data_IF_583054331642
#
_entry.id   IF_583054331642
#
_cell.length_a   1.000
_cell.length_b   1.000
_cell.length_c   1.000
_cell.angle_alpha   90.00
_cell.angle_beta   90.00
_cell.angle_gamma   90.00
#
_symmetry.space_group_name_H-M   'P 1'
#
loop_
_entity.id
_entity.type
_entity.pdbx_description
1 polymer ?
#
# COMPACT_ATOMS: atom_id res chain seq x y z
N UNK A 1 30.61 -9.35 -42.54
CA UNK A 1 30.66 -10.07 -40.75
C UNK A 1 31.49 -9.38 -40.02
N UNK A 2 30.67 -8.96 -39.24
CA UNK A 2 30.61 -7.74 -38.20
C UNK A 2 30.80 -8.24 -37.01
N UNK A 3 31.79 -9.27 -35.94
CA UNK A 3 31.16 -9.70 -35.03
C UNK A 3 31.70 -8.86 -33.88
N UNK A 4 30.55 -8.10 -33.43
CA UNK A 4 30.53 -7.92 -31.79
C UNK A 4 30.20 -8.85 -30.68
N UNK A 5 30.78 -8.77 -30.01
CA UNK A 5 31.22 -9.90 -29.38
C UNK A 5 30.43 -9.65 -27.67
N UNK A 6 30.25 -10.37 -26.63
CA UNK A 6 30.28 -10.16 -24.95
C UNK A 6 28.98 -9.83 -24.86
N UNK A 7 28.49 -10.91 -24.45
CA UNK A 7 27.09 -10.97 -23.41
C UNK A 7 27.94 -11.10 -22.21
N UNK A 8 27.20 -9.98 -21.44
CA UNK A 8 27.85 -10.14 -19.88
C UNK A 8 26.36 -9.89 -19.24
N UNK A 9 26.45 -11.41 -18.94
CA UNK A 9 25.42 -12.38 -18.02
C UNK A 9 26.32 -12.20 -16.45
N UNK A 10 25.86 -11.25 -15.78
CA UNK A 10 26.08 -11.55 -14.18
C UNK A 10 24.83 -12.01 -12.94
N UNK A 11 25.19 -13.32 -13.52
CA UNK A 11 24.47 -13.87 -12.15
C UNK A 11 25.42 -13.83 -11.14
N UNK A 12 24.69 -13.33 -10.05
CA UNK A 12 25.01 -12.92 -8.40
C UNK A 12 23.64 -13.98 -7.97
N UNK A 13 24.02 -15.29 -7.68
CA UNK A 13 23.01 -15.82 -6.73
C UNK A 13 23.40 -15.08 -5.64
N UNK A 14 22.40 -14.82 -4.91
CA UNK A 14 22.42 -14.56 -3.72
C UNK A 14 21.21 -14.88 -2.63
N UNK A 15 21.38 -16.22 -2.10
CA UNK A 15 20.32 -17.10 -0.88
C UNK A 15 20.31 -16.13 -0.07
N UNK A 16 19.54 -15.18 0.18
CA UNK A 16 19.35 -14.93 1.85
C UNK A 16 18.36 -15.28 2.87
N UNK A 17 18.01 -15.27 3.99
CA UNK A 17 17.08 -16.07 4.38
C UNK A 17 16.40 -14.64 5.01
N UNK A 18 14.62 -15.27 5.15
CA UNK A 18 13.88 -13.94 5.82
C UNK A 18 14.41 -13.41 7.34
N UNK A 19 14.60 -12.03 7.02
CA UNK A 19 15.11 -11.44 7.87
C UNK A 19 15.17 -9.62 7.18
N UNK A 20 14.32 -8.96 7.31
CA UNK A 20 13.98 -7.27 7.49
C UNK A 20 15.07 -7.33 6.28
N UNK A 21 13.81 -7.12 5.03
CA UNK A 21 14.19 -6.14 3.60
C UNK A 21 15.69 -4.87 3.96
N UNK A 22 16.55 -5.57 2.98
CA UNK A 22 17.54 -4.39 3.20
C UNK A 22 17.14 -3.42 1.49
N UNK A 23 16.77 -1.81 2.04
CA UNK A 23 16.48 -1.01 1.01
C UNK A 23 17.61 -0.78 0.36
N UNK A 24 17.69 -1.49 -0.93
CA UNK A 24 19.04 -1.09 -1.32
C UNK A 24 19.01 -0.07 -2.14
N UNK A 25 19.35 0.87 -2.44
CA UNK A 25 19.27 2.16 -3.09
C UNK A 25 18.95 2.20 -4.55
N UNK A 26 17.57 2.87 -4.73
CA UNK A 26 17.69 3.29 -6.02
C UNK A 26 17.04 4.52 -6.04
N UNK A 27 17.55 6.01 -5.37
CA UNK A 27 17.65 7.05 -5.34
C UNK A 27 17.91 7.27 -6.55
N UNK A 28 16.68 7.63 -8.01
CA UNK A 28 17.07 8.95 -8.57
C UNK A 28 15.62 8.31 -9.75
N UNK A 29 15.23 9.70 -9.64
CA UNK A 29 14.40 10.77 -10.02
C UNK A 29 13.53 11.59 -9.36
N UNK A 30 14.39 12.98 -9.58
CA UNK A 30 13.88 14.07 -9.35
C UNK A 30 12.69 14.47 -10.66
N UNK A 31 10.67 14.22 -10.05
CA UNK A 31 9.87 14.73 -10.41
C UNK A 31 8.97 14.53 -9.55
N UNK A 32 8.01 15.66 -9.43
CA UNK A 32 7.29 15.90 -8.58
C UNK A 32 5.94 14.37 -8.07
N UNK A 33 6.48 13.71 -8.23
CA UNK A 33 5.35 12.51 -7.90
C UNK A 33 6.09 12.04 -6.83
N UNK A 34 5.00 11.14 -5.58
CA UNK A 34 5.53 10.46 -4.91
C UNK A 34 6.01 9.31 -5.08
N UNK A 35 7.63 8.64 -4.94
CA UNK A 35 7.76 7.50 -5.28
C UNK A 35 7.06 6.39 -4.61
N UNK A 36 7.23 5.25 -5.52
CA UNK A 36 6.17 4.40 -5.13
C UNK A 36 6.72 3.45 -3.48
N UNK A 37 8.14 3.67 -3.32
CA UNK A 37 8.37 3.12 -2.04
C UNK A 37 8.08 4.45 -0.68
N UNK A 38 7.66 5.25 -0.81
CA UNK A 38 7.44 6.32 0.33
C UNK A 38 5.73 6.62 -0.05
N UNK A 39 4.78 6.31 -0.99
CA UNK A 39 3.79 6.42 -0.88
C UNK A 39 3.37 4.64 -0.31
N UNK A 40 3.71 3.77 -0.64
CA UNK A 40 3.64 2.42 0.03
C UNK A 40 3.95 2.45 1.87
N UNK A 41 5.31 2.90 1.88
CA UNK A 41 5.52 3.06 3.34
C UNK A 41 4.44 3.89 4.02
N UNK A 42 3.97 4.71 3.74
CA UNK A 42 2.83 5.78 4.42
C UNK A 42 1.60 4.73 4.20
N UNK A 43 1.02 4.46 3.06
CA UNK A 43 -0.06 3.35 3.14
C UNK A 43 -0.57 2.68 3.86
N UNK A 44 0.33 1.35 4.40
CA UNK A 44 1.03 0.17 4.84
C UNK A 44 0.20 1.13 6.32
N UNK A 45 1.25 2.51 6.55
CA UNK A 45 0.99 2.43 8.07
C UNK A 45 -0.50 3.46 8.45
N UNK A 46 -1.06 3.56 7.47
CA UNK A 46 -2.47 3.80 7.46
C UNK A 46 -3.67 3.00 7.43
N UNK A 47 -3.12 2.10 6.77
CA UNK A 47 -4.07 0.68 6.35
C UNK A 47 -3.83 -0.29 7.96
N UNK A 48 -3.92 -0.04 9.17
CA UNK A 48 -4.27 -0.82 9.94
C UNK A 48 -5.27 -1.28 10.34
N UNK A 49 -5.75 -2.60 9.75
CA UNK A 49 -6.94 -3.52 9.77
C UNK A 49 -7.15 -3.99 11.13
N UNK A 50 -7.15 -3.34 12.35
CA UNK A 50 -7.69 -3.32 14.08
C UNK A 50 -9.07 -4.45 14.41
N UNK A 51 -9.15 -5.14 14.05
CA UNK A 51 -11.14 -5.85 14.09
C UNK A 51 -11.21 -5.50 15.52
N UNK A 52 -10.19 -5.19 16.44
CA UNK A 52 -11.12 -4.86 18.28
C UNK A 52 -10.77 -3.06 18.55
N UNK A 53 -10.57 -2.44 17.36
CA UNK A 53 -10.64 -0.97 17.54
C UNK A 53 -11.79 -0.62 17.99
N UNK A 54 -12.70 0.11 18.71
CA UNK A 54 -13.69 1.38 18.99
C UNK A 54 -14.50 1.44 17.89
N UNK A 55 -15.66 0.77 17.47
CA UNK A 55 -16.56 1.64 15.97
C UNK A 55 -16.77 3.08 16.15
N UNK A 56 -16.76 4.13 16.98
CA UNK A 56 -16.25 5.19 17.11
C UNK A 56 -15.27 5.80 16.82
N UNK A 57 -14.06 5.05 17.52
CA UNK A 57 -12.75 6.06 17.07
C UNK A 57 -11.85 5.18 15.58
N UNK A 58 -12.92 4.29 15.04
CA UNK A 58 -12.55 3.47 13.46
C UNK A 58 -13.32 4.64 12.36
N UNK A 59 -14.43 5.61 12.91
CA UNK A 59 -15.66 6.51 12.20
C UNK A 59 -14.70 7.27 12.53
N UNK A 60 -14.24 8.04 13.46
CA UNK A 60 -13.58 9.57 13.36
C UNK A 60 -12.19 9.22 12.91
N UNK A 61 -11.74 8.52 12.36
CA UNK A 61 -10.45 8.65 11.90
C UNK A 61 -10.31 8.03 10.10
N UNK A 62 -11.62 7.56 9.69
CA UNK A 62 -11.97 7.00 8.55
C UNK A 62 -11.79 7.99 7.68
N UNK A 63 -12.36 8.96 7.49
CA UNK A 63 -12.30 10.27 6.91
C UNK A 63 -11.19 10.78 6.76
N UNK A 64 -10.21 11.05 7.65
CA UNK A 64 -8.58 11.30 7.50
C UNK A 64 -7.81 9.97 6.66
N UNK A 65 -8.13 9.37 6.91
CA UNK A 65 -7.44 7.61 6.34
C UNK A 65 -7.89 7.94 4.43
N UNK A 66 -8.97 7.78 4.54
CA UNK A 66 -9.71 7.86 3.03
C UNK A 66 -8.94 9.31 2.33
N UNK A 67 -8.79 10.37 2.47
CA UNK A 67 -8.14 11.58 2.19
C UNK A 67 -6.78 11.03 1.91
N UNK A 68 -6.29 10.76 3.09
CA UNK A 68 -4.69 10.38 2.48
C UNK A 68 -4.49 9.54 1.67
N UNK A 69 -4.85 8.48 1.62
CA UNK A 69 -4.83 7.24 0.63
C UNK A 69 -5.33 7.91 -1.09
N UNK A 70 -6.11 8.80 -0.78
CA UNK A 70 -6.65 9.61 -2.34
C UNK A 70 -5.84 10.30 -2.67
N UNK A 71 -4.75 11.50 -1.60
CA UNK A 71 -3.87 11.93 -1.94
C UNK A 71 -3.16 11.11 -2.42
N UNK A 72 -2.22 10.46 -1.68
CA UNK A 72 -0.97 8.99 -2.24
C UNK A 72 -1.31 9.07 -3.71
N UNK A 73 -2.68 8.05 -3.46
CA UNK A 73 -3.05 8.03 -4.59
C UNK A 73 -3.14 8.79 -6.56
N UNK A 74 -3.19 10.30 -5.65
CA UNK A 74 -3.15 11.27 -7.06
C UNK A 74 -1.90 11.25 -7.33
N UNK A 75 -0.51 11.56 -6.30
CA UNK A 75 0.90 11.45 -6.61
C UNK A 75 1.50 10.46 -6.73
N UNK A 76 1.05 9.56 -6.57
CA UNK A 76 2.23 7.76 -7.47
C UNK A 76 1.63 7.74 -8.79
N UNK A 77 2.82 7.61 -9.42
CA UNK A 77 2.77 7.31 -11.05
C UNK A 77 2.46 5.18 -11.31
N UNK A 78 2.47 4.92 -10.48
CA UNK A 78 2.57 3.30 -10.48
C UNK A 78 0.75 2.86 -10.42
N UNK A 79 0.13 2.55 -11.22
CA UNK A 79 -1.25 2.18 -11.87
C UNK A 79 -1.55 1.52 -10.69
N UNK A 80 -0.71 0.48 -10.38
CA UNK A 80 -0.96 -0.90 -9.63
C UNK A 80 -1.51 -0.45 -8.14
N UNK A 81 -0.26 0.81 -7.22
CA UNK A 81 0.03 1.06 -6.34
C UNK A 81 -0.93 2.12 -6.39
N UNK A 82 -2.03 3.01 -7.37
CA UNK A 82 -2.49 4.16 -7.38
C UNK A 82 -3.65 3.07 -7.15
N UNK A 83 -4.33 2.37 -8.02
CA UNK A 83 -5.55 1.22 -7.42
C UNK A 83 -6.01 0.43 -6.48
N UNK A 84 -4.54 0.01 -5.58
CA UNK A 84 -4.50 -0.52 -4.32
C UNK A 84 -5.07 0.48 -3.39
N UNK A 85 -4.29 1.64 -3.82
CA UNK A 85 -4.72 2.84 -2.72
C UNK A 85 -5.99 3.74 -2.98
N UNK A 86 -6.75 3.58 -3.91
CA UNK A 86 -8.18 3.83 -4.52
C UNK A 86 -8.75 2.37 -3.38
N UNK A 87 -8.52 1.73 -3.86
CA UNK A 87 -9.42 0.67 -3.65
C UNK A 87 -9.56 0.31 -1.85
N UNK A 88 -8.41 1.42 -1.10
CA UNK A 88 -8.29 1.13 0.27
C UNK A 88 -9.70 2.42 0.80
N UNK A 89 -9.12 3.48 0.04
CA UNK A 89 -9.57 4.70 0.31
C UNK A 89 -11.04 4.43 0.32
N UNK A 90 -11.47 3.62 -0.77
CA UNK A 90 -13.02 3.27 -0.89
C UNK A 90 -13.60 2.64 0.21
N UNK A 91 -12.61 1.50 0.93
CA UNK A 91 -12.95 1.15 2.14
C UNK A 91 -12.81 1.91 3.16
N UNK A 92 -12.76 2.78 3.84
CA UNK A 92 -12.83 3.93 4.41
C UNK A 92 -13.85 4.87 4.17
N UNK A 93 -14.56 5.24 3.02
CA UNK A 93 -15.39 5.88 2.77
C UNK A 93 -16.96 4.95 3.11
N UNK A 94 -16.48 3.79 2.81
CA UNK A 94 -17.41 2.97 3.47
C UNK A 94 -18.39 2.93 5.03
N UNK A 95 -17.17 2.95 5.92
CA UNK A 95 -17.15 3.44 6.93
C UNK A 95 -17.98 5.08 7.18
N UNK A 96 -17.55 5.84 6.68
CA UNK A 96 -18.48 7.27 6.60
C UNK A 96 -19.78 7.02 6.73
N UNK A 97 -19.74 6.02 5.13
CA UNK A 97 -21.30 6.26 4.53
C UNK A 97 -22.11 5.01 5.32
N UNK A 98 -21.85 4.05 5.94
CA UNK A 98 -21.99 2.81 6.76
C UNK A 98 -22.35 2.96 8.30
N UNK A 99 -23.19 2.80 9.20
CA UNK A 99 -23.24 3.33 10.33
C UNK A 99 -22.64 2.17 10.93
N UNK A 100 -21.33 1.91 11.43
CA UNK A 100 -20.38 0.84 12.05
C UNK A 100 -20.62 1.27 13.70
N UNK A 101 -21.61 0.49 14.01
CA UNK A 101 -22.33 0.94 15.37
C UNK A 101 -21.81 0.01 16.42
N UNK A 102 -21.67 -0.96 16.10
CA UNK A 102 -20.72 -2.10 16.92
C UNK A 102 -19.91 -2.79 16.18
N UNK A 103 -18.85 -3.26 17.26
CA UNK A 103 -17.91 -4.21 17.56
C UNK A 103 -18.13 -5.51 16.13
N UNK A 104 -19.15 -6.23 15.96
CA UNK A 104 -19.26 -7.44 14.95
C UNK A 104 -19.04 -6.82 13.66
N UNK A 105 -19.70 -5.63 13.47
CA UNK A 105 -19.68 -4.75 12.35
C UNK A 105 -18.15 -4.33 11.99
N UNK A 106 -17.39 -3.79 12.96
CA UNK A 106 -15.60 -3.74 12.71
C UNK A 106 -15.12 -4.65 12.57
N UNK A 107 -15.49 -5.82 13.17
CA UNK A 107 -15.07 -7.06 12.25
C UNK A 107 -15.17 -8.11 10.97
N UNK A 108 -16.64 -7.61 11.14
CA UNK A 108 -16.40 -8.12 9.56
C UNK A 108 -15.94 -6.92 8.23
N UNK A 109 -16.37 -5.57 8.88
CA UNK A 109 -15.33 -4.53 7.85
C UNK A 109 -13.84 -4.71 7.77
N UNK A 110 -13.16 -4.83 8.94
CA UNK A 110 -11.66 -5.56 8.72
C UNK A 110 -11.80 -7.00 7.83
N UNK A 111 -12.02 -8.09 8.44
CA UNK A 111 -12.63 -8.96 7.52
C UNK A 111 -12.34 -8.94 5.96
N UNK A 112 -13.31 -8.21 5.83
CA UNK A 112 -13.52 -7.96 4.11
C UNK A 112 -12.37 -6.73 3.58
N UNK A 113 -11.51 -6.41 4.20
CA UNK A 113 -10.55 -5.61 4.17
C UNK A 113 -9.02 -6.27 3.77
N UNK A 114 -8.99 -7.34 4.53
CA UNK A 114 -7.66 -7.91 4.59
C UNK A 114 -7.42 -8.72 3.00
N UNK A 115 -8.31 -8.60 2.08
CA UNK A 115 -7.82 -8.64 0.49
C UNK A 115 -7.13 -7.76 0.25
N UNK A 116 -7.40 -6.10 0.16
CA UNK A 116 -7.45 -4.91 -0.20
C UNK A 116 -6.41 -4.80 0.40
N UNK A 117 -5.63 -5.29 1.51
CA UNK A 117 -4.28 -4.99 2.39
C UNK A 117 -3.42 -6.17 1.78
N UNK A 118 -3.81 -7.08 1.81
CA UNK A 118 -3.01 -8.12 0.68
C UNK A 118 -3.01 -7.48 -0.33
N UNK A 119 -3.44 -6.81 -0.99
CA UNK A 119 -2.96 -6.22 -2.54
C UNK A 119 -2.48 -5.60 -2.19
N UNK A 120 -2.74 -4.39 -1.98
CA UNK A 120 -1.98 -3.32 -1.20
C UNK A 120 -0.11 -3.93 -0.86
N UNK A 121 0.04 -4.76 -0.14
CA UNK A 121 1.21 -5.19 0.21
C UNK A 121 2.03 -5.80 -1.09
N UNK A 122 1.47 -6.40 -1.65
CA UNK A 122 2.01 -7.19 -3.18
C UNK A 122 2.52 -6.61 -4.27
N UNK A 123 1.57 -5.20 -4.66
CA UNK A 123 1.55 -4.35 -5.43
C UNK A 123 2.94 -2.83 -4.92
N UNK A 124 3.02 -2.85 -3.38
CA UNK A 124 4.15 -2.54 -2.86
C UNK A 124 5.71 -3.12 -2.47
N UNK A 125 5.99 -4.39 -3.02
CA UNK A 125 6.42 -5.36 -3.14
C UNK A 125 7.92 -5.29 -4.34
#
# INVERSE_FOLDING_TARGET
MKRWGAVVALAIGGMLPAGCAEVDSAIDQANSAVDKVSACTEALGLTDLNPLVDPAKLEARAEDKERRLRTLAGDVQDQDVKHALTGMADSYLQVQKERIEDAGVVAQWAKHNLAKLDTLRKVCT
#
